data_IF_995699698572
#
_entry.id   IF_995699698572
#
_cell.length_a   1.000
_cell.length_b   1.000
_cell.length_c   1.000
_cell.angle_alpha   90.00
_cell.angle_beta   90.00
_cell.angle_gamma   90.00
#
_symmetry.space_group_name_H-M   'P 1'
#
loop_
_entity.id
_entity.type
_entity.pdbx_description
1 polymer ?
#
# COMPACT_ATOMS: atom_id res chain seq x y z
N UNK A 1 -4.14 19.89 19.38
CA UNK A 1 -3.11 18.99 19.75
C UNK A 1 -3.29 17.97 20.65
N UNK A 2 -2.95 16.58 20.57
CA UNK A 2 -3.40 15.50 21.00
C UNK A 2 -3.07 15.67 22.40
N UNK A 3 -3.71 14.83 23.25
CA UNK A 3 -3.73 15.09 24.59
C UNK A 3 -2.64 13.94 25.21
N UNK A 4 -1.62 14.06 25.99
CA UNK A 4 -1.05 13.06 26.49
C UNK A 4 -1.38 11.22 26.29
N UNK A 5 -2.76 11.10 26.79
CA UNK A 5 -3.36 10.18 26.82
C UNK A 5 -3.83 9.32 25.38
N UNK A 6 -4.44 10.08 24.00
CA UNK A 6 -4.43 9.87 23.15
C UNK A 6 -3.44 9.43 22.37
N UNK A 7 -1.90 9.80 22.52
CA UNK A 7 -0.93 9.71 21.74
C UNK A 7 -0.32 8.39 22.76
N UNK A 8 -0.70 7.53 24.17
CA UNK A 8 -0.16 6.76 24.58
C UNK A 8 -0.80 5.18 24.06
N UNK A 9 -2.20 5.86 23.86
CA UNK A 9 -3.25 4.89 23.24
C UNK A 9 -3.01 4.49 21.84
N UNK A 10 -2.86 5.23 20.99
CA UNK A 10 -2.12 5.19 19.82
C UNK A 10 -0.89 4.66 19.60
N UNK A 11 0.16 4.30 20.41
CA UNK A 11 1.44 3.91 20.49
C UNK A 11 1.27 2.79 21.13
N UNK A 12 0.11 1.96 21.93
CA UNK A 12 -0.04 0.72 22.24
C UNK A 12 -0.75 0.08 21.55
N UNK A 13 -1.79 0.80 20.58
CA UNK A 13 -2.92 -0.02 19.48
C UNK A 13 -1.39 -0.71 18.21
N UNK A 14 -0.61 0.31 17.98
CA UNK A 14 0.37 0.16 16.60
C UNK A 14 1.33 -0.79 17.45
N UNK A 15 1.99 -0.67 18.97
CA UNK A 15 2.51 -1.93 19.08
C UNK A 15 2.30 -3.47 19.11
N UNK A 16 0.63 -3.37 19.47
CA UNK A 16 -0.36 -4.68 19.38
C UNK A 16 -0.22 -4.73 17.71
N UNK A 17 -0.39 -3.91 16.78
CA UNK A 17 -0.68 -4.50 15.24
C UNK A 17 0.95 -4.82 14.68
N UNK A 18 1.69 -4.44 15.34
CA UNK A 18 3.12 -4.90 15.39
C UNK A 18 3.68 -6.34 15.44
N UNK A 19 3.40 -6.96 16.90
CA UNK A 19 3.39 -7.59 17.30
C UNK A 19 2.77 -9.07 16.76
N UNK A 20 1.49 -8.85 16.24
CA UNK A 20 0.43 -9.86 16.15
C UNK A 20 0.61 -9.63 14.45
N UNK A 21 1.16 -8.94 14.19
CA UNK A 21 1.11 -9.39 12.25
C UNK A 21 2.97 -9.76 12.45
N UNK A 22 4.06 -9.66 12.66
CA UNK A 22 5.13 -10.62 13.05
C UNK A 22 4.86 -12.01 13.99
N UNK A 23 4.03 -12.22 15.02
CA UNK A 23 3.54 -13.38 14.99
C UNK A 23 2.75 -14.08 13.51
N UNK A 24 1.65 -13.42 13.42
CA UNK A 24 0.82 -14.01 11.98
C UNK A 24 1.82 -14.46 10.90
N UNK A 25 3.24 -13.31 10.97
CA UNK A 25 4.01 -14.26 9.78
C UNK A 25 4.97 -15.54 10.47
N UNK A 26 4.62 -15.35 11.86
CA UNK A 26 5.99 -16.20 12.01
C UNK A 26 5.35 -17.75 12.18
N UNK A 27 4.12 -17.68 12.36
CA UNK A 27 3.58 -19.39 12.55
C UNK A 27 2.46 -19.32 12.50
N UNK A 28 1.90 -18.57 11.51
CA UNK A 28 0.22 -18.53 11.01
C UNK A 28 -0.99 -17.74 11.93
N UNK A 29 -1.65 -17.18 10.92
CA UNK A 29 -3.12 -16.47 11.60
C UNK A 29 -3.84 -17.04 12.17
N UNK A 30 -3.57 -18.49 12.14
CA UNK A 30 -4.97 -19.54 12.24
C UNK A 30 -4.33 -20.06 14.00
N UNK A 31 -3.05 -20.54 14.42
CA UNK A 31 -2.30 -20.84 15.06
C UNK A 31 -1.91 -19.32 16.19
N UNK A 32 -2.02 -18.26 16.25
CA UNK A 32 -1.91 -16.95 16.64
C UNK A 32 -3.17 -16.96 17.37
N UNK A 33 -2.99 -16.52 18.85
CA UNK A 33 -4.17 -16.25 20.21
C UNK A 33 -3.80 -14.90 20.10
N UNK A 34 -4.82 -14.06 20.63
CA UNK A 34 -4.53 -12.57 21.80
C UNK A 34 -3.78 -13.06 22.69
N UNK A 35 -3.99 -14.19 23.08
CA UNK A 35 -3.23 -14.64 24.63
C UNK A 35 -1.49 -14.00 24.11
N UNK A 36 -1.24 -14.82 23.27
CA UNK A 36 0.35 -14.55 22.66
C UNK A 36 0.65 -13.64 22.40
N UNK A 37 -0.44 -12.79 21.49
CA UNK A 37 0.25 -11.72 21.74
C UNK A 37 0.17 -10.60 22.96
N UNK A 38 -0.33 -10.91 23.91
CA UNK A 38 -0.33 -10.36 24.57
C UNK A 38 0.37 -10.65 26.01
N UNK A 39 1.30 -11.61 25.71
CA UNK A 39 2.31 -12.40 26.53
C UNK A 39 3.04 -11.75 25.96
N UNK A 40 3.80 -11.48 24.56
CA UNK A 40 4.69 -11.07 23.82
C UNK A 40 4.75 -9.71 24.08
N UNK A 41 3.88 -9.18 24.52
CA UNK A 41 3.75 -7.55 24.76
C UNK A 41 4.51 -6.97 26.00
N UNK A 42 4.40 -8.02 26.72
CA UNK A 42 4.19 -7.97 28.67
C UNK A 42 3.05 -7.20 28.81
N UNK A 43 1.92 -7.10 28.84
CA UNK A 43 0.32 -6.75 29.06
C UNK A 43 -0.55 -7.69 29.24
N UNK A 44 -1.05 -7.20 30.05
CA UNK A 44 -1.96 -7.77 30.72
C UNK A 44 -3.32 -7.79 29.58
N UNK A 45 -3.82 -9.34 29.90
CA UNK A 45 -4.73 -9.76 28.58
C UNK A 45 -5.96 -8.76 28.66
N UNK A 46 -6.71 -8.11 29.44
CA UNK A 46 -7.17 -6.77 29.51
C UNK A 46 -7.05 -5.88 28.94
N UNK A 47 -5.93 -4.99 29.09
CA UNK A 47 -5.05 -3.91 27.91
C UNK A 47 -5.36 -4.17 26.88
N UNK A 48 -5.11 -5.37 26.28
CA UNK A 48 -5.05 -6.02 24.98
C UNK A 48 -6.56 -5.97 24.25
N UNK A 49 -7.50 -6.15 24.82
CA UNK A 49 -9.20 -6.64 25.03
C UNK A 49 -10.05 -5.34 25.20
N UNK A 50 -8.64 -4.09 25.36
CA UNK A 50 -9.60 -2.65 25.30
C UNK A 50 -9.16 -1.98 24.03
N UNK A 51 -8.07 -2.71 23.18
CA UNK A 51 -7.73 -2.08 21.73
C UNK A 51 -8.17 -3.14 21.18
N UNK A 52 -8.57 -4.26 21.02
CA UNK A 52 -9.06 -5.15 19.93
C UNK A 52 -9.75 -6.43 20.57
N UNK A 53 -11.00 -6.45 20.30
CA UNK A 53 -11.75 -7.81 20.99
C UNK A 53 -11.33 -9.49 20.02
N UNK A 54 -10.89 -9.16 18.91
CA UNK A 54 -10.92 -10.31 17.98
C UNK A 54 -9.42 -10.31 17.20
N UNK A 55 -8.82 -11.51 16.63
CA UNK A 55 -7.85 -11.42 15.64
C UNK A 55 -8.53 -10.67 14.41
N UNK A 56 -9.64 -10.98 14.21
CA UNK A 56 -10.03 -10.10 13.03
C UNK A 56 -10.12 -8.40 13.12
N UNK A 57 -10.45 -8.08 14.42
CA UNK A 57 -10.56 -6.85 14.55
C UNK A 57 -8.84 -6.06 14.22
N UNK A 58 -7.98 -6.92 14.43
CA UNK A 58 -6.42 -6.45 14.36
C UNK A 58 -6.29 -6.07 12.89
N UNK A 59 -6.21 -7.53 12.25
CA UNK A 59 -6.30 -7.79 10.32
C UNK A 59 -7.05 -6.55 10.05
N UNK A 60 -8.01 -6.17 9.91
CA UNK A 60 -9.21 -5.28 9.70
C UNK A 60 -7.98 -3.33 9.95
N UNK A 61 -7.66 -3.20 10.97
CA UNK A 61 -7.17 -2.43 11.66
C UNK A 61 -5.74 -2.44 10.91
N UNK A 62 -5.00 -3.41 10.40
CA UNK A 62 -4.02 -3.06 9.37
C UNK A 62 -4.11 -2.89 8.63
N UNK A 63 -5.32 -3.24 7.89
CA UNK A 63 -5.55 -3.03 6.25
C UNK A 63 -6.21 -1.36 6.19
N UNK A 64 -6.64 -1.15 7.37
CA UNK A 64 -7.13 0.31 7.22
C UNK A 64 -6.02 1.20 7.35
N UNK A 65 -4.76 1.03 7.61
CA UNK A 65 -3.90 1.58 8.09
C UNK A 65 -2.74 1.44 6.95
N UNK A 66 -3.03 0.73 6.11
CA UNK A 66 -2.48 0.52 4.60
C UNK A 66 -3.46 1.19 3.58
N UNK A 67 -4.67 1.89 3.77
CA UNK A 67 -5.76 1.99 2.92
C UNK A 67 -5.60 3.36 3.46
N UNK A 68 -5.53 3.71 4.35
CA UNK A 68 -5.26 5.32 5.24
C UNK A 68 -4.53 6.46 3.85
N UNK A 69 -3.28 6.07 3.54
CA UNK A 69 -2.17 6.80 2.61
C UNK A 69 -3.00 6.78 1.14
N UNK A 70 -3.41 5.69 0.62
CA UNK A 70 -3.99 5.78 -0.22
C UNK A 70 -5.33 6.47 -0.76
N UNK A 71 -5.88 6.81 -0.16
CA UNK A 71 -7.36 7.53 -0.01
C UNK A 71 -7.00 8.70 0.21
N UNK A 72 -6.09 9.50 0.99
CA UNK A 72 -5.61 10.75 1.13
C UNK A 72 -4.83 10.90 0.13
N UNK A 73 -3.82 10.15 -0.85
CA UNK A 73 -3.12 10.44 -1.82
C UNK A 73 -4.55 10.75 -2.98
N UNK A 74 -5.46 9.38 -2.88
CA UNK A 74 -6.60 9.71 -4.04
C UNK A 74 -6.77 11.10 -4.00
N UNK A 75 -7.51 11.39 -2.92
CA UNK A 75 -8.09 12.71 -2.60
C UNK A 75 -7.69 13.65 -2.74
N UNK A 76 -6.17 13.70 -2.26
CA UNK A 76 -5.57 14.83 -2.85
C UNK A 76 -4.59 15.13 -4.45
N UNK A 77 -4.72 13.90 -5.01
CA UNK A 77 -4.58 13.98 -6.75
C UNK A 77 -6.06 14.21 -7.49
N UNK A 78 -7.02 14.16 -6.82
CA UNK A 78 -8.17 14.99 -8.05
C UNK A 78 -8.08 16.02 -7.66
N UNK A 79 -7.69 16.67 -6.99
CA UNK A 79 -7.85 18.35 -6.65
C UNK A 79 -6.52 19.09 -8.00
N UNK A 80 -5.09 17.91 -8.21
CA UNK A 80 -4.22 17.95 -8.85
C UNK A 80 -4.91 18.71 -10.29
N UNK A 81 -4.05 19.40 -10.96
CA UNK A 81 -3.95 19.22 -12.70
C UNK A 81 -3.54 18.22 -13.22
N UNK A 82 -4.04 17.71 -13.80
CA UNK A 82 -3.36 16.39 -15.21
C UNK A 82 -1.92 16.55 -15.49
N UNK A 83 -0.88 17.30 -15.49
CA UNK A 83 0.13 17.22 -15.37
C UNK A 83 0.71 15.79 -15.37
N UNK A 84 2.14 15.79 -15.93
CA UNK A 84 3.18 14.71 -16.00
C UNK A 84 4.10 14.56 -14.50
N UNK A 85 4.33 16.16 -13.79
CA UNK A 85 4.68 16.03 -12.76
C UNK A 85 3.75 15.88 -11.62
N UNK A 86 2.28 16.41 -11.71
CA UNK A 86 1.53 15.40 -10.43
C UNK A 86 1.78 14.22 -10.74
N UNK A 87 1.22 13.21 -11.97
CA UNK A 87 1.36 11.62 -12.52
C UNK A 87 2.64 11.05 -11.93
N UNK A 88 3.55 11.66 -11.87
CA UNK A 88 5.29 11.25 -10.91
C UNK A 88 4.75 11.45 -9.51
N UNK A 89 4.30 12.35 -9.11
CA UNK A 89 3.92 12.51 -7.37
C UNK A 89 2.85 11.31 -7.25
N UNK A 90 1.96 11.04 -7.95
CA UNK A 90 1.29 10.17 -7.49
C UNK A 90 1.69 8.91 -7.75
N UNK A 91 2.84 8.35 -8.02
CA UNK A 91 3.24 6.83 -8.65
C UNK A 91 4.54 7.42 -7.12
N UNK A 92 5.18 8.15 -6.79
CA UNK A 92 5.82 8.22 -5.42
C UNK A 92 5.27 8.48 -4.41
N UNK A 93 4.17 8.88 -4.03
CA UNK A 93 3.23 8.61 -3.02
C UNK A 93 2.57 6.90 -2.94
N UNK A 94 2.19 7.01 -4.22
CA UNK A 94 1.85 4.97 -4.35
C UNK A 94 3.17 4.15 -3.64
N UNK A 95 4.15 3.98 -3.76
CA UNK A 95 5.07 3.56 -3.74
C UNK A 95 5.50 3.63 -2.27
N UNK A 96 5.65 5.20 -1.46
CA UNK A 96 6.02 5.11 -0.73
C UNK A 96 4.78 4.52 0.92
N UNK A 97 3.19 4.46 0.09
CA UNK A 97 2.24 3.71 0.97
C UNK A 97 2.12 2.26 0.74
N UNK A 98 2.97 2.15 -0.55
CA UNK A 98 2.78 0.14 -0.51
C UNK A 98 4.28 -0.21 0.45
N UNK A 99 5.52 0.39 0.22
CA UNK A 99 6.02 -0.57 0.94
C UNK A 99 6.67 0.51 2.35
N UNK A 100 5.70 1.06 3.04
CA UNK A 100 5.51 1.72 3.96
C UNK A 100 4.84 0.76 5.04
N UNK A 101 4.03 -0.24 3.96
CA UNK A 101 3.57 -1.36 4.56
C UNK A 101 3.44 -2.80 3.75
N UNK A 102 4.95 -3.28 3.74
CA UNK A 102 5.45 -4.25 3.06
C UNK A 102 5.09 -5.49 3.61
N UNK A 103 5.32 -5.27 5.34
CA UNK A 103 5.06 -6.65 5.65
C UNK A 103 4.02 -7.07 6.18
N UNK A 104 2.57 -6.37 5.58
CA UNK A 104 1.36 -6.41 5.69
C UNK A 104 0.91 -7.37 4.61
N UNK A 105 1.38 -6.03 3.13
CA UNK A 105 1.10 -7.22 2.11
C UNK A 105 1.43 -8.11 1.84
N UNK A 106 3.07 -8.65 2.24
CA UNK A 106 3.52 -10.14 2.08
C UNK A 106 3.10 -10.80 2.90
N UNK A 107 1.96 -10.95 4.12
CA UNK A 107 1.31 -11.63 4.93
C UNK A 107 -0.09 -11.52 4.03
N UNK A 108 -1.03 -10.78 3.68
CA UNK A 108 -1.73 -10.97 2.67
C UNK A 108 -1.79 -11.67 1.61
N UNK A 109 -0.44 -11.55 1.21
CA UNK A 109 -0.24 -12.29 -0.20
C UNK A 109 0.18 -13.97 0.17
N UNK A 110 0.99 -14.49 1.07
CA UNK A 110 1.03 -15.54 1.58
C UNK A 110 -0.39 -16.05 2.48
N UNK A 111 -1.23 -15.48 2.65
CA UNK A 111 -2.57 -15.71 3.81
C UNK A 111 -3.66 -15.73 3.06
N UNK A 112 -4.07 -15.86 1.57
CA UNK A 112 -4.85 -15.35 0.80
C UNK A 112 -6.02 -15.64 1.43
N UNK A 113 -6.12 -16.81 2.05
CA UNK A 113 -7.21 -17.59 2.18
C UNK A 113 -8.07 -16.93 3.34
N UNK A 114 -6.99 -16.40 4.34
CA UNK A 114 -7.45 -15.51 5.80
C UNK A 114 -8.23 -14.36 5.86
N UNK A 115 -7.64 -13.95 4.29
CA UNK A 115 -7.55 -12.37 4.17
C UNK A 115 -8.85 -12.48 3.24
N UNK A 116 -9.37 -13.00 2.41
CA UNK A 116 -10.67 -13.25 1.53
C UNK A 116 -11.56 -13.02 2.02
N UNK A 117 -12.33 -13.35 2.94
CA UNK A 117 -13.45 -13.20 4.04
C UNK A 117 -13.48 -11.61 4.43
N UNK A 118 -12.55 -11.16 4.87
CA UNK A 118 -12.40 -10.01 4.78
C UNK A 118 -12.86 -9.06 4.36
N UNK A 119 -13.17 -9.09 2.91
CA UNK A 119 -13.22 -8.19 1.69
C UNK A 119 -11.95 -6.93 1.49
N UNK A 120 -11.00 -7.27 2.28
CA UNK A 120 -9.74 -6.43 2.36
C UNK A 120 -9.52 -6.66 0.48
N UNK A 121 -9.06 -7.58 -0.34
CA UNK A 121 -8.61 -7.92 -1.30
C UNK A 121 -9.78 -6.75 -2.91
N UNK A 122 -10.65 -7.29 -2.11
CA UNK A 122 -11.78 -6.03 -2.99
C UNK A 122 -11.67 -4.30 -3.03
N UNK A 123 -11.70 -4.16 -1.45
CA UNK A 123 -11.11 -2.53 -0.97
C UNK A 123 -9.92 -2.50 -1.45
N UNK A 124 -8.84 -3.08 -1.55
CA UNK A 124 -7.73 -2.89 -2.08
C UNK A 124 -7.76 -2.46 -3.43
N UNK A 125 -8.29 -3.58 -4.76
CA UNK A 125 -8.27 -3.17 -5.71
C UNK A 125 -9.11 -1.93 -6.38
N UNK A 126 -9.95 -1.61 -5.43
CA UNK A 126 -10.92 -0.65 -5.71
C UNK A 126 -9.87 0.72 -5.59
N UNK A 127 -8.75 0.93 -4.88
CA UNK A 127 -7.85 2.10 -5.06
C UNK A 127 -6.97 1.95 -5.78
N UNK A 128 -6.40 0.59 -6.16
CA UNK A 128 -5.78 0.18 -7.18
C UNK A 128 -6.17 0.91 -8.51
N UNK A 129 -7.78 0.56 -8.89
CA UNK A 129 -8.26 0.95 -9.59
C UNK A 129 -8.42 2.91 -10.31
N UNK A 130 -8.49 2.88 -8.89
CA UNK A 130 -8.53 4.61 -8.83
C UNK A 130 -7.39 5.45 -8.92
N UNK A 131 -6.35 5.04 -8.43
CA UNK A 131 -4.96 4.90 -8.45
C UNK A 131 -4.67 5.12 -10.45
N UNK A 132 -4.95 4.00 -10.66
CA UNK A 132 -4.74 3.89 -11.91
C UNK A 132 -5.37 4.63 -13.17
N UNK A 133 -6.52 5.35 -12.90
CA UNK A 133 -7.74 6.26 -13.49
C UNK A 133 -7.03 7.71 -13.59
N UNK A 134 -5.83 7.97 -12.24
CA UNK A 134 -5.71 8.98 -12.00
C UNK A 134 -4.07 9.20 -13.34
N UNK A 135 -3.57 8.37 -13.48
CA UNK A 135 -2.56 8.23 -14.69
C UNK A 135 -2.94 8.58 -15.71
N UNK A 136 -4.41 7.05 -16.47
CA UNK A 136 -4.47 7.16 -17.52
C UNK A 136 -5.01 8.02 -18.49
N UNK A 137 -4.96 8.66 -19.36
CA UNK A 137 -5.81 9.32 -20.11
C UNK A 137 -6.97 8.64 -21.25
N UNK A 138 -8.04 8.53 -20.81
CA UNK A 138 -9.22 8.37 -22.01
C UNK A 138 -9.07 7.70 -23.33
N UNK A 139 -8.72 9.17 -23.73
CA UNK A 139 -8.39 9.60 -25.46
C UNK A 139 -7.23 9.15 -25.49
N UNK A 140 -6.35 8.64 -24.97
CA UNK A 140 -4.48 7.84 -25.62
C UNK A 140 -4.64 7.15 -26.30
N UNK A 141 -3.94 6.46 -27.13
CA UNK A 141 -3.50 5.43 -27.91
C UNK A 141 -3.64 4.22 -26.76
N UNK A 142 -3.86 3.18 -27.21
CA UNK A 142 -3.91 1.96 -26.25
C UNK A 142 -2.82 1.56 -26.15
N UNK A 143 -1.34 1.55 -26.48
CA UNK A 143 0.42 1.32 -25.99
C UNK A 143 0.17 2.64 -24.66
N UNK A 144 0.19 4.01 -24.71
CA UNK A 144 -0.48 4.33 -23.66
C UNK A 144 -1.08 4.50 -22.19
N UNK A 145 -1.88 3.90 -22.68
CA UNK A 145 -3.17 3.31 -21.56
C UNK A 145 -2.26 2.18 -20.98
N UNK A 146 -1.50 1.31 -21.73
CA UNK A 146 -0.82 0.15 -21.42
C UNK A 146 0.17 0.18 -20.64
N UNK A 147 1.07 1.56 -20.91
CA UNK A 147 2.21 2.04 -20.14
C UNK A 147 1.71 2.61 -18.91
N UNK A 148 0.60 3.31 -18.87
CA UNK A 148 -0.08 3.53 -17.34
C UNK A 148 -0.17 2.70 -16.60
N UNK A 149 -0.85 1.48 -16.63
CA UNK A 149 -1.12 0.42 -16.39
C UNK A 149 0.16 -0.47 -15.95
N UNK A 150 0.85 -0.83 -16.32
CA UNK A 150 1.95 -1.72 -16.54
C UNK A 150 3.22 -0.75 -15.47
N UNK A 151 3.06 0.40 -15.18
CA UNK A 151 3.61 1.36 -14.10
C UNK A 151 3.57 0.75 -12.65
N UNK A 152 1.81 0.91 -12.64
CA UNK A 152 1.33 0.57 -11.42
C UNK A 152 1.63 -1.44 -11.39
N UNK A 153 2.16 -2.13 -12.05
CA UNK A 153 1.85 -3.32 -11.90
C UNK A 153 3.83 -3.34 -11.64
N UNK A 154 4.61 -2.62 -12.26
CA UNK A 154 5.86 -2.56 -11.89
C UNK A 154 6.34 -2.10 -10.31
N UNK A 155 5.35 -1.22 -9.80
CA UNK A 155 5.04 -1.06 -8.17
C UNK A 155 5.14 -2.23 -7.71
N UNK A 156 3.99 -2.73 -7.71
CA UNK A 156 3.11 -3.92 -7.35
C UNK A 156 4.20 -5.08 -7.35
N UNK A 157 4.70 -5.65 -8.55
CA UNK A 157 5.13 -6.84 -8.83
C UNK A 157 6.86 -6.38 -8.09
N UNK A 158 7.38 -5.47 -8.17
CA UNK A 158 8.68 -4.90 -7.89
C UNK A 158 9.15 -5.38 -6.15
N UNK A 159 8.08 -5.69 -5.22
CA UNK A 159 8.10 -5.73 -4.37
C UNK A 159 8.51 -7.13 -4.05
N UNK A 160 8.12 -8.22 -4.81
CA UNK A 160 8.35 -9.91 -4.90
C UNK A 160 9.13 -9.85 -6.07
N UNK A 161 9.18 -9.44 -7.18
CA UNK A 161 10.25 -9.74 -8.28
C UNK A 161 11.35 -9.35 -8.29
N UNK A 162 11.65 -8.33 -7.59
CA UNK A 162 13.70 -7.50 -7.24
C UNK A 162 14.56 -8.57 -6.06
N UNK A 163 13.77 -9.86 -5.49
CA UNK A 163 13.90 -10.45 -4.63
C UNK A 163 15.48 -11.24 -4.98
N UNK A 164 15.27 -11.60 -6.41
CA UNK A 164 16.52 -11.83 -7.23
C UNK A 164 17.59 -11.10 -7.56
N UNK A 165 17.54 -9.67 -7.53
CA UNK A 165 18.09 -9.01 -8.38
C UNK A 165 19.31 -8.10 -7.50
N UNK A 166 20.47 -7.72 -7.98
CA UNK A 166 21.38 -7.81 -6.69
C UNK A 166 21.55 -5.99 -6.67
N UNK A 167 22.03 -6.07 -5.63
CA UNK A 167 21.54 -4.17 -4.62
C UNK A 167 20.94 -4.18 -3.34
N UNK A 168 21.22 -2.91 -2.79
CA UNK A 168 20.45 -2.84 -1.69
C UNK A 168 18.90 -2.51 -1.40
N UNK A 169 17.91 -3.08 -0.51
CA UNK A 169 16.77 -2.73 -0.32
C UNK A 169 16.25 -1.08 -1.06
N UNK A 170 16.50 -0.33 -0.76
CA UNK A 170 16.81 1.22 -1.20
C UNK A 170 17.09 1.31 -2.82
N UNK A 171 18.18 0.74 -3.25
CA UNK A 171 18.65 0.42 -4.82
C UNK A 171 17.55 0.20 -5.61
N UNK A 172 16.99 -1.02 -5.10
CA UNK A 172 16.36 -2.00 -5.90
C UNK A 172 14.09 -0.94 -5.97
N UNK A 173 13.94 -0.64 -4.73
CA UNK A 173 13.28 0.47 -4.78
C UNK A 173 12.91 1.38 -5.84
N UNK A 174 14.04 2.50 -5.50
CA UNK A 174 14.52 3.45 -6.54
C UNK A 174 14.18 2.91 -7.88
N UNK A 175 14.86 1.90 -8.62
CA UNK A 175 14.77 1.64 -9.63
C UNK A 175 13.34 0.79 -10.14
N UNK A 176 12.74 0.30 -9.75
CA UNK A 176 10.91 0.32 -9.36
C UNK A 176 10.63 1.60 -9.86
N UNK A 177 10.73 2.52 -9.01
CA UNK A 177 10.20 3.92 -9.15
C UNK A 177 10.46 4.16 -10.27
N UNK A 178 11.64 3.98 -10.85
CA UNK A 178 12.29 4.88 -11.84
C UNK A 178 12.05 4.43 -13.60
N UNK A 179 11.73 3.05 -12.95
CA UNK A 179 11.08 2.12 -14.05
C UNK A 179 9.74 2.90 -14.46
N UNK A 180 8.68 2.69 -13.10
CA UNK A 180 7.26 3.49 -13.37
C UNK A 180 7.20 4.90 -13.83
N UNK A 181 8.12 5.31 -13.64
CA UNK A 181 8.19 6.89 -14.23
C UNK A 181 8.73 7.10 -15.27
N UNK A 182 9.79 6.34 -15.85
CA UNK A 182 9.29 6.48 -17.02
C UNK A 182 8.52 6.03 -18.34
N UNK A 183 7.78 4.66 -17.59
CA UNK A 183 6.48 4.33 -18.65
C UNK A 183 5.13 5.22 -18.63
N UNK A 184 5.24 6.61 -17.44
CA UNK A 184 4.45 7.35 -17.15
C UNK A 184 4.91 8.19 -18.27
N UNK A 185 6.20 8.98 -18.33
CA UNK A 185 6.39 9.88 -19.02
C UNK A 185 5.95 9.47 -20.75
N UNK A 186 6.68 8.54 -20.92
CA UNK A 186 6.58 8.04 -22.23
C UNK A 186 4.68 8.28 -22.49
N UNK A 187 4.12 7.54 -21.85
CA UNK A 187 2.51 7.73 -21.89
C UNK A 187 1.98 8.61 -22.11
N UNK A 188 2.50 9.87 -20.99
CA UNK A 188 2.01 11.08 -21.39
C UNK A 188 2.80 11.74 -22.67
N UNK A 189 3.79 11.85 -23.07
CA UNK A 189 4.11 12.34 -24.44
C UNK A 189 3.07 11.78 -25.21
N UNK A 190 2.47 10.68 -25.44
CA UNK A 190 1.94 9.84 -26.66
C UNK A 190 0.81 10.71 -26.47
N UNK A 191 0.33 10.54 -25.25
CA UNK A 191 -1.39 11.19 -25.26
C UNK A 191 -1.57 13.08 -25.91
N UNK A 192 -0.29 13.41 -25.58
CA UNK A 192 -0.31 14.72 -26.17
C UNK A 192 -0.48 14.60 -27.83
N UNK A 193 -1.40 15.86 -28.20
CA UNK A 193 -1.92 16.31 -29.69
C UNK A 193 -0.51 16.59 -30.18
N UNK A 194 -0.47 16.23 -31.43
CA UNK A 194 0.91 16.53 -31.74
C UNK A 194 0.68 17.70 -31.99
N UNK A 195 2.38 18.59 -32.11
CA UNK A 195 2.79 19.86 -32.17
C UNK A 195 2.13 19.92 -33.38
N UNK A 196 1.17 20.85 -33.92
CA UNK A 196 0.77 21.99 -35.05
C UNK A 196 2.42 22.36 -35.34
N UNK A 197 2.20 21.53 -36.75
CA UNK A 197 3.63 21.98 -37.21
C UNK A 197 2.87 23.13 -38.22
N UNK A 198 3.14 24.36 -38.21
CA UNK A 198 3.07 25.52 -38.93
C UNK A 198 4.20 25.73 -40.40
#
# INVERSE_FOLDING_TARGET
MATPQHARRSDTRRRIQEVALRLFAEQGYEKTSLREIAERLDVTKAALYYHFRTKEDILVSLCEDVMAPLDALIAWAREQPRTLETKGEVLRRYSDALWGSADFIRFAHENQASVRDLAIGATFRSRVKAVHELLRERDAPVTAQVRSVTALLALHAGMFLVENVEGTAEEKLGAVLDVALDLVAQAHGEAAPPLAVE
#
